data_IF_589770228535
#
_entry.id   IF_589770228535
#
_cell.length_a   1.000
_cell.length_b   1.000
_cell.length_c   1.000
_cell.angle_alpha   90.00
_cell.angle_beta   90.00
_cell.angle_gamma   90.00
#
_symmetry.space_group_name_H-M   'P 1'
#
loop_
_entity.id
_entity.type
_entity.pdbx_description
1 polymer ?
#
# COMPACT_ATOMS: atom_id res chain seq x y z
N UNK A 1 36.84 8.70 18.40
CA UNK A 1 35.69 8.93 17.51
C UNK A 1 34.34 8.29 18.78
N UNK A 2 33.54 9.05 19.58
CA UNK A 2 32.73 8.71 19.67
C UNK A 2 31.72 8.07 18.93
N UNK A 3 31.84 6.54 20.08
CA UNK A 3 30.60 5.45 19.87
C UNK A 3 29.43 6.25 19.63
N UNK A 4 28.33 6.03 18.78
CA UNK A 4 26.73 6.23 18.50
C UNK A 4 26.37 5.44 20.22
N UNK A 5 25.34 6.31 20.68
CA UNK A 5 25.01 5.70 21.94
C UNK A 5 23.81 4.01 21.14
N UNK A 6 24.04 3.43 22.43
CA UNK A 6 22.60 2.29 22.06
C UNK A 6 21.27 2.63 22.83
N UNK A 7 20.41 1.23 22.68
CA UNK A 7 19.40 1.47 23.43
C UNK A 7 19.94 0.90 25.05
N UNK A 8 20.82 0.00 24.93
CA UNK A 8 21.05 -0.08 26.23
C UNK A 8 21.79 0.37 27.33
N UNK A 9 22.69 1.63 26.18
CA UNK A 9 23.69 2.73 27.11
C UNK A 9 22.69 4.05 27.20
N UNK A 10 21.69 4.21 26.70
CA UNK A 10 20.57 4.96 27.19
C UNK A 10 19.59 4.67 28.13
N UNK A 11 18.98 3.76 28.31
CA UNK A 11 17.49 3.24 28.97
C UNK A 11 16.40 3.80 28.28
N UNK A 12 15.51 2.94 28.89
CA UNK A 12 14.03 3.29 28.46
C UNK A 12 13.68 5.33 28.34
N UNK A 13 13.74 5.71 29.42
CA UNK A 13 13.21 6.66 29.57
C UNK A 13 13.95 8.29 28.50
N UNK A 14 15.28 7.88 28.24
CA UNK A 14 15.62 8.43 27.14
C UNK A 14 15.47 8.34 26.38
N UNK A 15 15.45 6.75 25.29
CA UNK A 15 14.79 6.88 24.00
C UNK A 15 13.13 7.14 24.44
N UNK A 16 13.16 7.07 24.51
CA UNK A 16 11.20 7.42 25.02
C UNK A 16 11.32 9.17 24.75
N UNK A 17 12.15 10.21 25.86
CA UNK A 17 12.57 11.09 25.58
C UNK A 17 12.73 12.13 24.15
N UNK A 18 13.99 11.15 23.63
CA UNK A 18 14.01 11.08 21.91
C UNK A 18 12.98 11.15 21.03
N UNK A 19 11.98 10.16 21.38
CA UNK A 19 10.86 9.65 20.25
C UNK A 19 9.98 11.06 20.41
N UNK A 20 9.71 11.40 22.09
CA UNK A 20 8.61 12.60 22.24
C UNK A 20 9.23 14.22 21.69
N UNK A 21 10.59 14.01 21.77
CA UNK A 21 10.91 15.07 20.80
C UNK A 21 11.12 15.29 19.52
N UNK A 22 10.86 14.51 18.99
CA UNK A 22 10.33 14.52 17.46
C UNK A 22 8.87 14.46 16.67
N UNK A 23 8.36 14.41 17.67
CA UNK A 23 6.70 14.18 17.23
C UNK A 23 6.16 15.66 17.73
N UNK A 24 5.90 16.42 16.53
CA UNK A 24 5.40 17.86 16.37
C UNK A 24 3.93 18.06 17.11
N UNK A 25 3.43 18.92 18.29
CA UNK A 25 2.18 19.55 18.03
C UNK A 25 1.37 19.48 16.98
N UNK A 26 0.07 18.99 17.29
CA UNK A 26 -0.95 19.06 16.19
C UNK A 26 -2.30 19.52 16.85
N UNK A 27 -3.11 19.97 16.05
CA UNK A 27 -3.91 20.94 17.01
C UNK A 27 -5.50 20.13 17.52
N UNK A 28 -5.13 18.63 16.36
CA UNK A 28 -6.59 18.13 16.81
C UNK A 28 -6.05 17.13 18.14
N UNK A 29 -4.69 17.14 18.70
CA UNK A 29 -4.23 16.37 19.74
C UNK A 29 -4.12 17.27 21.23
N UNK A 30 -5.20 17.19 21.71
CA UNK A 30 -5.62 18.01 22.80
C UNK A 30 -4.54 17.76 24.08
N UNK A 31 -4.13 16.56 24.73
CA UNK A 31 -3.19 16.00 25.02
C UNK A 31 -1.49 14.74 24.53
N UNK A 32 -0.87 15.18 24.40
CA UNK A 32 -0.02 14.13 23.39
C UNK A 32 0.87 13.36 24.09
N UNK A 33 1.59 12.76 23.51
CA UNK A 33 2.15 11.11 24.15
C UNK A 33 2.87 11.26 25.23
N UNK A 34 3.37 12.40 25.85
CA UNK A 34 3.90 12.58 27.00
C UNK A 34 3.51 12.63 28.06
N UNK A 35 2.05 12.10 28.42
CA UNK A 35 1.40 11.88 29.94
C UNK A 35 0.89 10.64 29.36
N UNK A 36 0.05 9.85 30.27
CA UNK A 36 -0.57 8.25 30.01
C UNK A 36 -1.01 8.34 28.80
N UNK A 37 -1.34 8.94 28.31
CA UNK A 37 -2.34 8.73 26.96
C UNK A 37 -2.54 9.97 26.33
N UNK A 38 -2.36 9.94 25.13
CA UNK A 38 -3.06 11.15 24.34
C UNK A 38 -4.29 11.52 23.78
N UNK A 39 -5.08 12.70 24.13
CA UNK A 39 -6.50 12.99 24.12
C UNK A 39 -6.29 13.80 22.89
N UNK A 40 -6.64 13.07 22.11
CA UNK A 40 -6.90 13.62 20.66
C UNK A 40 -8.64 13.50 19.95
N UNK A 41 -8.82 14.80 18.90
CA UNK A 41 -10.20 14.79 18.29
C UNK A 41 -10.33 14.03 17.06
N UNK A 42 -11.45 13.07 16.95
CA UNK A 42 -11.83 12.11 15.76
C UNK A 42 -13.37 12.54 15.75
N UNK A 43 -13.12 12.98 14.78
CA UNK A 43 -14.96 13.45 14.13
C UNK A 43 -15.36 12.26 13.53
N UNK A 44 -16.50 11.84 14.02
CA UNK A 44 -17.38 10.70 12.70
C UNK A 44 -16.97 9.55 13.18
N UNK A 45 -17.02 8.60 12.72
CA UNK A 45 -16.76 7.21 12.66
C UNK A 45 -15.40 7.10 12.51
N UNK A 46 -14.82 5.90 13.75
CA UNK A 46 -13.49 5.42 13.80
C UNK A 46 -13.06 4.40 12.57
N UNK A 47 -12.06 4.39 12.04
CA UNK A 47 -11.76 3.82 11.25
C UNK A 47 -10.40 3.61 11.93
N UNK A 48 -9.93 1.90 11.85
CA UNK A 48 -8.50 1.26 12.42
C UNK A 48 -8.40 0.39 11.49
N UNK A 49 -6.55 0.29 11.57
CA UNK A 49 -6.17 -0.94 11.35
C UNK A 49 -4.45 -1.26 11.93
N UNK A 50 -3.60 -1.90 11.85
CA UNK A 50 -2.75 -2.74 12.30
C UNK A 50 -1.85 -3.54 11.53
N UNK A 51 -0.66 -3.21 11.48
CA UNK A 51 0.14 -4.04 10.45
C UNK A 51 1.70 -3.59 11.26
N UNK A 52 2.37 -4.60 10.88
CA UNK A 52 3.96 -4.71 11.10
C UNK A 52 5.00 -4.86 10.42
N UNK A 53 5.93 -4.26 10.74
CA UNK A 53 7.35 -4.79 9.87
C UNK A 53 8.39 -5.54 10.65
N UNK A 54 8.87 -6.48 9.99
CA UNK A 54 9.57 -7.38 11.27
C UNK A 54 11.26 -8.13 9.97
N UNK A 55 12.04 -6.98 10.91
CA UNK A 55 13.24 -7.76 10.60
C UNK A 55 13.85 -9.26 9.66
N UNK A 56 14.38 -9.05 8.86
CA UNK A 56 14.25 -10.39 8.25
C UNK A 56 13.19 -10.91 7.41
N UNK A 57 11.90 -10.32 8.07
CA UNK A 57 10.90 -10.80 6.90
C UNK A 57 10.50 -9.52 5.95
N UNK A 58 10.32 -8.77 6.42
CA UNK A 58 9.99 -7.69 5.70
C UNK A 58 10.97 -6.01 5.39
N UNK A 59 11.84 -6.51 6.00
CA UNK A 59 13.21 -5.91 5.21
C UNK A 59 14.72 -6.32 6.17
N UNK A 60 15.53 -5.94 5.22
CA UNK A 60 16.78 -6.69 5.66
C UNK A 60 17.73 -5.29 6.96
N UNK A 61 18.31 -5.75 7.93
CA UNK A 61 19.28 -5.00 8.66
C UNK A 61 20.82 -4.16 7.40
N UNK A 62 20.88 -4.53 6.55
CA UNK A 62 21.93 -4.19 6.19
C UNK A 62 21.12 -3.19 4.59
N UNK A 63 20.29 -3.24 4.49
CA UNK A 63 19.81 -1.93 3.55
C UNK A 63 19.05 -1.42 4.43
N UNK A 64 18.93 -0.82 5.10
CA UNK A 64 18.10 0.26 6.50
C UNK A 64 18.91 1.46 6.14
N UNK A 65 17.54 2.06 6.00
CA UNK A 65 17.57 3.71 6.13
C UNK A 65 16.18 3.82 7.16
N UNK A 66 16.77 4.05 8.52
CA UNK A 66 15.48 4.07 9.54
C UNK A 66 14.68 5.27 9.24
N UNK A 67 15.19 6.49 8.52
CA UNK A 67 13.97 7.26 8.60
C UNK A 67 13.05 7.27 7.19
N UNK A 68 13.49 6.06 5.89
CA UNK A 68 12.91 5.41 4.76
C UNK A 68 11.63 4.23 5.67
N UNK A 69 12.49 3.65 6.54
CA UNK A 69 11.21 2.62 7.28
C UNK A 69 10.55 3.34 7.85
N UNK A 70 10.48 4.49 8.27
CA UNK A 70 9.55 4.99 8.99
C UNK A 70 8.45 5.94 8.08
N UNK A 71 8.48 6.41 6.73
CA UNK A 71 7.95 6.47 5.85
C UNK A 71 6.95 5.02 5.75
N UNK A 72 7.53 4.30 5.46
CA UNK A 72 7.31 2.52 4.75
C UNK A 72 6.46 2.01 5.99
N UNK A 73 6.51 2.28 7.27
CA UNK A 73 5.53 1.63 8.45
C UNK A 73 4.66 2.41 8.33
N UNK A 74 4.55 4.03 8.83
CA UNK A 74 3.35 4.87 8.58
C UNK A 74 2.13 4.72 7.34
N UNK A 75 3.28 4.23 5.72
CA UNK A 75 2.60 4.47 4.67
C UNK A 75 1.69 3.27 4.29
N UNK A 76 2.20 2.08 4.80
CA UNK A 76 1.06 0.91 4.64
C UNK A 76 -0.11 1.19 4.94
N UNK A 77 -0.05 1.50 6.71
CA UNK A 77 -1.00 1.59 7.25
C UNK A 77 -2.05 2.73 7.26
N UNK A 78 -1.90 3.64 6.54
CA UNK A 78 -2.42 5.09 6.33
C UNK A 78 -3.28 5.15 4.80
N UNK A 79 -2.47 3.63 4.04
CA UNK A 79 -3.34 3.54 2.80
C UNK A 79 -4.47 2.90 3.27
N UNK A 80 -4.86 1.74 4.12
CA UNK A 80 -5.42 0.96 4.38
C UNK A 80 -7.01 1.65 5.12
N UNK A 81 -6.56 3.09 6.02
CA UNK A 81 -7.33 3.78 6.08
C UNK A 81 -7.95 4.96 5.06
N UNK A 82 -7.27 5.20 4.00
CA UNK A 82 -7.91 5.55 3.17
C UNK A 82 -8.54 4.95 2.24
N UNK A 83 -8.28 3.67 2.53
CA UNK A 83 -8.84 2.42 0.95
C UNK A 83 -10.46 2.26 1.62
N UNK A 84 -10.60 2.73 2.88
CA UNK A 84 -11.93 2.38 3.56
C UNK A 84 -12.79 3.82 3.61
N UNK A 85 -11.99 5.08 2.80
CA UNK A 85 -12.23 6.68 2.46
C UNK A 85 -12.69 7.32 3.73
N UNK A 86 -12.05 6.78 4.49
CA UNK A 86 -11.40 7.79 5.53
C UNK A 86 -10.03 8.52 5.84
N UNK A 87 -10.91 10.12 6.54
CA UNK A 87 -9.00 10.71 6.75
C UNK A 87 -8.09 10.19 7.79
N UNK A 88 -7.00 9.91 7.52
CA UNK A 88 -6.01 9.37 8.92
C UNK A 88 -5.95 10.89 9.84
N UNK A 89 -5.97 10.24 10.30
CA UNK A 89 -6.03 10.79 12.29
C UNK A 89 -4.97 10.72 13.04
N UNK A 90 -4.33 9.50 13.41
CA UNK A 90 -3.45 9.50 14.39
C UNK A 90 -2.66 7.78 13.69
N UNK A 91 -1.29 7.70 14.20
CA UNK A 91 -0.58 6.52 14.31
C UNK A 91 0.17 6.04 15.57
N UNK A 92 -0.42 5.05 16.61
CA UNK A 92 0.62 4.26 17.35
C UNK A 92 1.99 3.89 16.83
N UNK A 93 2.52 3.93 17.79
CA UNK A 93 4.06 3.32 17.52
C UNK A 93 4.93 2.15 18.69
N UNK A 94 4.67 0.89 18.06
CA UNK A 94 5.16 0.28 19.37
C UNK A 94 6.27 -0.47 18.61
N UNK A 95 8.01 0.10 18.88
CA UNK A 95 9.19 -0.37 18.77
C UNK A 95 9.40 -1.76 19.75
N UNK A 96 9.57 -2.78 19.17
CA UNK A 96 10.86 -3.82 20.25
C UNK A 96 12.11 -3.94 18.77
N UNK A 97 13.48 -3.90 20.41
CA UNK A 97 14.25 -3.99 19.94
C UNK A 97 15.33 -4.24 20.36
N UNK A 98 16.52 -4.90 19.79
CA UNK A 98 17.80 -5.28 20.73
C UNK A 98 18.32 -4.15 21.20
N UNK A 99 18.78 -4.46 22.80
CA UNK A 99 19.55 -3.20 23.44
C UNK A 99 20.43 -2.41 22.72
N UNK A 100 21.60 -3.47 21.65
CA UNK A 100 22.45 -2.81 20.69
C UNK A 100 22.10 -1.72 19.77
N UNK A 101 20.84 -1.59 19.17
CA UNK A 101 20.14 -0.83 18.50
C UNK A 101 20.82 0.83 18.66
N UNK A 102 20.68 1.21 17.41
CA UNK A 102 21.96 3.09 17.67
C UNK A 102 20.47 3.69 18.04
N UNK A 103 20.76 4.62 19.12
CA UNK A 103 19.81 5.73 19.06
C UNK A 103 19.37 6.91 18.02
N UNK A 104 20.58 6.27 17.04
CA UNK A 104 20.13 7.16 15.55
C UNK A 104 19.00 6.14 14.73
N UNK A 105 18.92 5.42 15.06
CA UNK A 105 17.61 4.46 14.25
C UNK A 105 16.40 4.96 14.65
N UNK A 106 16.54 4.68 16.13
CA UNK A 106 15.14 5.36 16.32
C UNK A 106 14.71 7.03 16.05
N UNK A 107 16.05 8.00 16.15
CA UNK A 107 15.37 9.24 15.53
C UNK A 107 15.11 9.15 14.40
N UNK A 108 15.86 8.30 13.20
CA UNK A 108 15.82 8.44 12.14
C UNK A 108 13.85 7.94 11.69
N UNK A 109 14.08 6.70 12.52
CA UNK A 109 12.83 5.79 12.36
C UNK A 109 11.48 6.93 12.34
N UNK A 110 10.87 7.75 13.62
CA UNK A 110 10.31 8.29 14.22
C UNK A 110 10.41 9.77 13.29
N UNK A 111 11.38 10.06 12.79
CA UNK A 111 11.55 11.20 11.67
C UNK A 111 10.73 10.82 10.00
N UNK A 112 10.87 9.63 10.05
CA UNK A 112 9.90 8.88 8.93
C UNK A 112 8.58 8.85 8.92
N UNK A 113 8.64 9.00 10.32
CA UNK A 113 7.03 7.97 10.56
C UNK A 113 6.15 9.37 11.09
N UNK A 114 7.11 10.11 11.33
CA UNK A 114 5.94 11.85 11.28
C UNK A 114 5.98 12.54 10.58
N UNK A 115 6.92 12.68 9.17
CA UNK A 115 7.02 13.00 7.78
C UNK A 115 5.72 12.23 7.18
N UNK A 116 5.82 11.18 7.43
CA UNK A 116 4.28 10.51 6.78
C UNK A 116 3.08 10.98 7.01
N UNK A 117 3.12 10.81 8.50
CA UNK A 117 1.75 10.98 9.48
C UNK A 117 1.42 12.50 8.78
N UNK A 118 2.21 13.59 8.59
CA UNK A 118 2.25 14.89 8.20
C UNK A 118 1.69 14.72 6.73
N UNK A 119 1.79 14.40 5.85
CA UNK A 119 1.81 14.06 4.39
C UNK A 119 0.46 13.42 4.36
N UNK A 120 -0.17 12.52 4.96
CA UNK A 120 -1.94 11.77 5.22
C UNK A 120 -2.55 12.86 6.29
N UNK A 121 -2.47 14.08 6.95
CA UNK A 121 -3.40 14.80 7.42
C UNK A 121 -2.88 14.14 9.25
N UNK A 122 -2.36 12.85 9.60
CA UNK A 122 -2.65 12.49 10.66
C UNK A 122 -1.06 13.12 11.55
N UNK A 123 -1.09 12.35 12.82
CA UNK A 123 0.01 12.70 13.79
C UNK A 123 0.56 11.38 14.91
N UNK A 124 1.58 11.38 15.26
CA UNK A 124 1.97 10.31 16.16
C UNK A 124 1.49 10.52 17.09
N UNK A 125 0.52 9.51 18.02
CA UNK A 125 -0.51 9.82 19.25
C UNK A 125 0.42 9.26 20.61
N UNK A 126 0.79 8.14 20.04
CA UNK A 126 1.82 7.23 21.26
C UNK A 126 1.98 6.19 20.78
N UNK A 127 2.62 5.22 21.76
CA UNK A 127 3.48 4.24 21.37
C UNK A 127 3.85 3.33 22.55
N UNK A 128 4.74 2.26 22.29
CA UNK A 128 5.49 1.57 23.24
C UNK A 128 6.84 1.02 23.05
N UNK A 129 7.65 0.94 23.64
CA UNK A 129 9.01 0.78 23.36
C UNK A 129 9.14 -0.44 24.50
N UNK A 130 10.09 -1.76 23.73
CA UNK A 130 10.17 -3.05 24.32
C UNK A 130 11.50 -3.64 23.80
N UNK A 131 12.05 -4.10 24.66
CA UNK A 131 13.57 -4.86 24.13
C UNK A 131 13.17 -5.96 23.63
N UNK A 132 13.88 -6.26 22.41
CA UNK A 132 13.57 -8.03 21.44
C UNK A 132 14.54 -8.07 20.84
N UNK A 133 14.85 -9.81 20.48
CA UNK A 133 16.18 -9.99 19.84
C UNK A 133 16.08 -9.76 18.49
N UNK A 134 15.32 -9.33 17.99
CA UNK A 134 15.04 -8.43 16.77
C UNK A 134 14.44 -6.92 16.23
N UNK A 135 14.53 -6.35 15.79
CA UNK A 135 13.73 -4.89 15.60
C UNK A 135 12.55 -6.22 14.84
N UNK A 136 11.33 -5.37 15.81
CA UNK A 136 9.59 -5.24 15.20
C UNK A 136 9.53 -3.65 15.68
N UNK A 137 8.16 -3.52 14.29
CA UNK A 137 7.89 -2.49 14.02
C UNK A 137 6.33 -2.42 13.92
N UNK A 138 5.56 -2.51 14.70
CA UNK A 138 3.78 -2.50 14.83
C UNK A 138 3.29 -1.18 14.73
N UNK A 139 2.50 -0.75 13.42
CA UNK A 139 1.96 0.68 13.77
C UNK A 139 0.00 0.11 13.80
N UNK A 140 -0.34 1.14 14.43
CA UNK A 140 -1.92 1.09 14.56
C UNK A 140 -2.44 2.78 13.48
N UNK A 141 -2.67 2.19 12.72
CA UNK A 141 -3.34 3.81 12.00
C UNK A 141 -4.99 3.79 12.52
N UNK A 142 -5.30 5.13 12.58
CA UNK A 142 -6.59 5.42 12.81
C UNK A 142 -7.10 6.46 12.32
N UNK A 143 -8.42 6.68 11.77
CA UNK A 143 -8.46 7.30 10.58
C UNK A 143 -10.21 8.13 11.10
N UNK A 144 -10.38 8.99 10.92
CA UNK A 144 -12.63 9.55 10.68
C UNK A 144 -12.83 9.21 9.53
N UNK A 145 -13.98 8.37 9.50
CA UNK A 145 -15.16 8.56 8.22
C UNK A 145 -16.12 9.96 9.12
N UNK A 146 -16.71 10.40 8.38
CA UNK A 146 -17.90 11.53 8.48
C UNK A 146 -19.35 10.30 8.50
N UNK A 147 -19.39 11.15 9.69
CA UNK A 147 -21.13 10.26 10.28
C UNK A 147 -21.87 9.82 8.80
N UNK A 148 -22.28 10.56 8.22
CA UNK A 148 -23.37 10.53 6.77
C UNK A 148 -22.29 10.16 5.81
N UNK A 149 -21.02 9.62 5.91
CA UNK A 149 -20.36 9.42 4.40
C UNK A 149 -20.32 7.61 4.77
N UNK A 150 -20.71 7.05 3.74
CA UNK A 150 -20.62 5.24 3.33
C UNK A 150 -18.92 5.44 3.19
N UNK A 151 -18.99 4.21 3.72
CA UNK A 151 -17.37 3.51 3.98
C UNK A 151 -17.20 3.10 2.33
N UNK A 152 -16.21 3.17 2.04
CA UNK A 152 -15.32 2.39 0.54
C UNK A 152 -15.45 0.71 1.22
N UNK A 153 -15.87 -0.20 0.34
CA UNK A 153 -15.76 -1.69 0.58
C UNK A 153 -14.92 -2.90 -0.42
N UNK A 154 -14.65 -3.48 -0.36
CA UNK A 154 -14.36 -4.51 -1.77
C UNK A 154 -15.03 -5.41 -2.21
N UNK A 155 -17.05 -5.24 -1.66
CA UNK A 155 -17.86 -6.17 -2.07
C UNK A 155 -18.96 -5.25 -3.27
N UNK A 156 -18.45 -4.03 -3.21
CA UNK A 156 -19.35 -3.35 -4.25
C UNK A 156 -19.27 -2.70 -5.65
N UNK A 157 -18.68 -3.89 -5.62
CA UNK A 157 -17.93 -4.17 -7.28
C UNK A 157 -18.89 -5.16 -8.05
N UNK A 158 -19.84 -4.71 -9.36
CA UNK A 158 -20.89 -5.14 -9.81
C UNK A 158 -20.06 -5.07 -11.59
N UNK A 159 -20.97 -5.79 -12.35
CA UNK A 159 -21.09 -6.44 -13.64
C UNK A 159 -20.97 -4.87 -14.72
N UNK A 160 -20.10 -4.56 -15.50
CA UNK A 160 -20.21 -3.16 -16.05
C UNK A 160 -19.36 -2.34 -15.74
N UNK A 161 -18.78 -2.31 -14.16
CA UNK A 161 -18.10 -1.27 -13.57
C UNK A 161 -17.07 -1.13 -14.78
N UNK A 162 -16.01 -0.15 -15.07
CA UNK A 162 -14.83 -0.10 -14.97
C UNK A 162 -14.08 -0.24 -13.91
N UNK A 163 -12.82 -0.66 -14.07
CA UNK A 163 -11.80 -1.03 -13.06
C UNK A 163 -10.10 0.12 -13.23
N UNK A 164 -9.87 0.90 -12.03
CA UNK A 164 -9.17 2.49 -12.29
C UNK A 164 -8.36 1.81 -11.55
N UNK A 165 -7.35 2.03 -11.34
CA UNK A 165 -5.79 2.42 -10.45
C UNK A 165 -5.45 4.02 -10.07
N UNK A 166 -5.37 4.06 -8.93
CA UNK A 166 -4.74 5.43 -8.22
C UNK A 166 -3.48 5.04 -8.00
N UNK A 167 -2.74 5.89 -8.56
CA UNK A 167 -0.94 5.37 -8.30
C UNK A 167 -0.39 4.65 -9.26
N UNK A 168 0.58 3.94 -8.90
CA UNK A 168 1.64 3.41 -9.70
C UNK A 168 1.69 1.52 -9.04
N UNK A 169 2.24 0.35 -9.99
CA UNK A 169 1.83 -0.70 -9.70
C UNK A 169 3.43 -1.19 -10.22
N UNK A 170 3.81 -2.62 -9.81
CA UNK A 170 5.31 -2.99 -9.81
C UNK A 170 6.14 -2.42 -9.84
N UNK A 171 6.52 -1.14 -9.25
CA UNK A 171 7.56 -0.13 -9.09
C UNK A 171 8.09 -0.54 -7.58
N UNK A 172 7.93 -0.95 -6.64
CA UNK A 172 8.69 -1.48 -5.00
C UNK A 172 9.22 -3.07 -5.87
N UNK A 173 8.24 -3.96 -5.97
CA UNK A 173 9.11 -5.36 -6.45
C UNK A 173 10.43 -4.55 -7.73
N UNK A 174 9.78 -3.76 -8.36
CA UNK A 174 10.98 -3.45 -9.13
C UNK A 174 12.52 -3.01 -8.43
N UNK A 175 11.98 -2.28 -7.47
CA UNK A 175 13.06 -1.91 -6.47
C UNK A 175 13.56 -2.91 -5.50
N UNK A 176 12.96 -3.96 -4.89
CA UNK A 176 13.49 -4.78 -4.50
C UNK A 176 14.46 -5.92 -5.59
N UNK A 177 13.90 -6.21 -6.26
CA UNK A 177 14.51 -6.69 -7.56
C UNK A 177 16.50 -6.38 -7.75
N UNK A 178 16.14 -4.71 -7.89
CA UNK A 178 17.53 -4.11 -7.87
C UNK A 178 18.24 -4.05 -6.42
N UNK A 179 17.60 -4.11 -5.71
CA UNK A 179 18.27 -3.94 -4.26
C UNK A 179 19.31 -5.65 -4.15
N UNK A 180 18.17 -6.79 -4.51
CA UNK A 180 18.42 -8.17 -4.40
C UNK A 180 19.55 -8.38 -5.66
N UNK A 181 19.59 -7.90 -6.51
CA UNK A 181 20.72 -7.94 -7.66
C UNK A 181 21.66 -7.67 -7.56
N UNK A 182 21.92 -6.67 -6.33
CA UNK A 182 23.14 -5.95 -6.57
C UNK A 182 23.79 -6.48 -4.91
N UNK A 183 23.24 -7.02 -4.11
CA UNK A 183 23.00 -7.54 -2.80
C UNK A 183 22.82 -6.72 -1.63
N UNK A 184 21.99 -5.70 -2.12
CA UNK A 184 21.90 -4.50 -0.90
C UNK A 184 22.89 -3.02 -1.17
N UNK A 185 23.71 -3.51 -1.72
CA UNK A 185 24.70 -2.34 -2.16
C UNK A 185 24.79 -1.91 -3.40
N UNK A 186 24.04 -0.26 -3.28
CA UNK A 186 23.61 0.75 -4.14
C UNK A 186 24.76 1.20 -4.63
N UNK A 187 25.63 1.39 -6.24
CA UNK A 187 26.14 2.64 -6.56
C UNK A 187 25.86 3.30 -5.92
N UNK A 188 27.28 4.64 -5.95
CA UNK A 188 26.97 5.73 -5.22
C UNK A 188 26.17 6.61 -6.40
N UNK A 189 26.10 6.10 -7.75
CA UNK A 189 24.92 7.00 -8.16
C UNK A 189 24.12 6.02 -9.09
N UNK A 190 22.86 6.31 -9.23
CA UNK A 190 22.39 5.09 -10.09
C UNK A 190 21.64 5.91 -11.13
N UNK A 191 20.76 5.83 -12.02
CA UNK A 191 19.95 6.88 -12.95
C UNK A 191 18.79 7.18 -11.93
N UNK A 192 17.91 8.17 -12.55
CA UNK A 192 16.33 8.58 -11.64
C UNK A 192 15.32 7.93 -11.71
N UNK A 193 15.68 6.73 -12.64
CA UNK A 193 14.35 5.96 -12.86
C UNK A 193 15.18 4.45 -12.06
N UNK A 194 15.92 4.11 -11.25
CA UNK A 194 16.70 3.23 -10.53
C UNK A 194 16.03 3.53 -9.21
N UNK A 195 16.91 5.32 -8.57
CA UNK A 195 16.40 5.58 -7.74
C UNK A 195 15.06 5.55 -7.27
N UNK A 196 13.84 5.69 -8.15
CA UNK A 196 12.10 5.50 -8.26
C UNK A 196 12.19 4.87 -7.70
N UNK A 197 12.42 3.50 -8.02
CA UNK A 197 12.12 1.74 -8.18
C UNK A 197 12.26 1.45 -6.36
N UNK A 198 13.63 1.71 -6.40
CA UNK A 198 14.16 1.34 -5.24
C UNK A 198 14.04 2.40 -3.61
N UNK A 199 13.56 3.66 -3.85
CA UNK A 199 12.58 4.49 -3.11
C UNK A 199 11.02 3.65 -3.01
N UNK A 200 10.34 3.49 -4.19
CA UNK A 200 9.14 3.01 -3.90
C UNK A 200 9.16 2.11 -3.21
N UNK A 201 10.03 0.83 -2.85
CA UNK A 201 10.50 -0.35 -1.94
C UNK A 201 10.64 0.14 -1.01
N UNK A 202 11.74 1.35 0.13
CA UNK A 202 11.76 1.45 0.61
C UNK A 202 11.23 2.54 1.78
N UNK A 203 10.29 3.37 0.77
CA UNK A 203 9.74 4.65 1.19
C UNK A 203 8.37 4.58 0.50
N UNK A 204 7.79 3.90 0.29
CA UNK A 204 6.36 4.06 -0.55
C UNK A 204 5.95 5.11 -0.24
N UNK A 205 4.62 6.12 -1.37
CA UNK A 205 4.17 7.56 -1.05
C UNK A 205 2.94 7.36 -1.85
N UNK A 206 1.84 6.63 -1.21
CA UNK A 206 0.90 6.22 -1.58
C UNK A 206 0.06 8.02 -1.58
N UNK A 207 -0.93 8.01 -3.00
CA UNK A 207 -1.78 9.09 -3.14
C UNK A 207 -2.45 9.24 -2.63
N UNK A 208 -2.98 9.66 -1.69
CA UNK A 208 -4.16 9.57 -0.48
C UNK A 208 -5.35 10.33 -0.92
N UNK A 209 -4.70 11.62 -1.71
CA UNK A 209 -5.92 12.71 -1.90
C UNK A 209 -6.93 12.10 -2.61
N UNK A 210 -6.33 10.93 -3.64
CA UNK A 210 -6.82 10.16 -4.79
C UNK A 210 -7.94 9.70 -4.53
N UNK A 211 -8.17 9.40 -3.16
CA UNK A 211 -9.17 8.45 -2.83
C UNK A 211 -10.61 9.58 -2.36
N UNK A 212 -10.20 11.22 -2.26
CA UNK A 212 -10.93 11.98 -1.65
C UNK A 212 -11.86 12.81 -3.61
N UNK A 213 -10.58 12.31 -4.32
CA UNK A 213 -10.65 12.88 -5.27
C UNK A 213 -11.81 11.76 -6.10
N UNK A 214 -11.64 10.65 -5.93
CA UNK A 214 -12.72 9.31 -6.33
C UNK A 214 -13.93 9.72 -5.97
N UNK A 215 -14.37 9.77 -4.54
CA UNK A 215 -15.11 10.18 -3.64
C UNK A 215 -16.08 11.22 -4.73
N UNK A 216 -15.26 12.27 -4.35
CA UNK A 216 -16.10 13.70 -5.12
C UNK A 216 -16.42 13.08 -6.43
N UNK A 217 -16.11 12.76 -7.42
CA UNK A 217 -16.84 12.07 -8.68
C UNK A 217 -17.85 11.05 -8.89
N UNK A 218 -17.64 10.55 -7.66
CA UNK A 218 -18.91 9.70 -7.50
C UNK A 218 -20.35 9.99 -6.93
N UNK A 219 -20.00 10.87 -6.26
CA UNK A 219 -21.33 12.46 -5.79
C UNK A 219 -21.30 12.60 -6.96
N UNK A 220 -20.47 13.40 -7.66
CA UNK A 220 -21.34 14.30 -8.85
C UNK A 220 -21.64 13.63 -10.13
N UNK A 221 -21.84 12.54 -10.11
CA UNK A 221 -22.05 10.88 -10.83
C UNK A 221 -23.50 10.79 -11.02
N UNK A 222 -23.68 11.15 -9.09
CA UNK A 222 -24.95 10.80 -8.73
C UNK A 222 -24.87 9.04 -8.36
N UNK A 223 -23.48 8.44 -8.69
CA UNK A 223 -23.03 7.01 -7.37
C UNK A 223 -23.27 7.10 -6.26
N UNK A 224 -23.17 8.31 -5.57
CA UNK A 224 -23.74 8.38 -3.84
C UNK A 224 -24.49 9.30 -4.09
N UNK A 225 -25.33 8.86 -3.58
CA UNK A 225 -26.63 10.34 -2.79
C UNK A 225 -26.28 11.41 -2.55
N UNK A 226 -27.01 12.42 -2.42
CA UNK A 226 -26.83 14.12 -2.14
C UNK A 226 -26.31 14.29 -1.04
N UNK A 227 -26.85 13.04 0.08
CA UNK A 227 -26.34 13.39 1.63
C UNK A 227 -25.12 13.01 1.95
N UNK A 228 -24.57 12.07 1.09
CA UNK A 228 -22.80 11.70 1.31
C UNK A 228 -22.10 13.39 0.87
N UNK A 229 -22.41 14.29 0.11
CA UNK A 229 -21.72 15.25 -0.24
C UNK A 229 -20.98 16.17 0.86
N UNK A 230 -21.49 16.00 1.89
CA UNK A 230 -20.94 16.84 3.26
C UNK A 230 -19.57 16.44 3.49
N UNK A 231 -18.96 16.86 2.57
CA UNK A 231 -16.91 16.87 2.79
C UNK A 231 -17.02 17.73 4.27
N UNK A 232 -15.85 17.48 4.11
CA UNK A 232 -15.17 18.30 5.26
C UNK A 232 -14.94 19.69 5.61
N UNK A 233 -16.34 20.61 4.86
CA UNK A 233 -16.20 21.82 4.63
C UNK A 233 -17.65 22.50 5.36
N UNK A 234 -18.62 21.24 6.12
CA UNK A 234 -20.18 21.61 6.87
C UNK A 234 -20.03 20.91 8.14
N UNK A 235 -19.23 21.62 8.80
CA UNK A 235 -19.51 21.18 10.80
C UNK A 235 -21.13 21.54 11.04
N UNK A 236 -21.59 21.19 10.69
CA UNK A 236 -23.27 21.52 11.44
C UNK A 236 -24.44 20.75 11.63
N UNK A 237 -25.03 20.21 12.61
CA UNK A 237 -26.04 19.88 13.25
C UNK A 237 -26.77 18.29 12.67
N UNK A 238 -25.99 17.68 14.11
CA UNK A 238 -27.03 16.71 14.61
C UNK A 238 -28.28 15.82 14.27
N UNK A 239 -27.89 14.49 14.57
CA UNK A 239 -28.45 13.23 15.44
C UNK A 239 -29.29 12.25 14.29
N UNK A 240 -29.10 11.05 13.78
CA UNK A 240 -30.06 10.13 15.41
C UNK A 240 -29.69 8.71 14.52
N UNK A 241 -29.51 7.97 15.45
CA UNK A 241 -28.95 6.50 15.55
C UNK A 241 -30.31 5.55 14.57
N UNK A 242 -29.38 4.68 13.93
CA UNK A 242 -30.33 3.24 13.85
C UNK A 242 -28.89 2.19 14.12
N UNK A 243 -29.24 1.24 14.77
CA UNK A 243 -28.98 0.05 15.36
C UNK A 243 -28.40 -1.21 14.37
N UNK A 244 -27.94 -2.45 14.74
CA UNK A 244 -27.37 -2.96 13.94
C UNK A 244 -28.53 -3.72 12.95
N UNK A 245 -27.72 -4.25 11.83
CA UNK A 245 -28.34 -5.10 10.78
C UNK A 245 -27.57 -4.76 9.38
N UNK A 246 -26.55 -5.25 9.65
CA UNK A 246 -25.66 -4.91 8.55
C UNK A 246 -25.85 -6.00 7.26
N UNK A 247 -26.44 -4.92 6.12
CA UNK A 247 -26.90 -5.23 4.93
C UNK A 247 -25.92 -4.34 3.89
N UNK A 248 -25.81 -4.81 2.49
CA UNK A 248 -25.10 -4.15 1.39
C UNK A 248 -25.14 -2.22 1.33
N UNK A 249 -26.53 -2.28 1.65
CA UNK A 249 -26.92 -0.51 1.44
C UNK A 249 -26.13 0.48 2.12
N UNK A 250 -25.31 0.32 3.49
CA UNK A 250 -24.16 1.14 3.68
C UNK A 250 -23.09 1.40 3.16
N UNK A 251 -22.80 0.95 2.08
CA UNK A 251 -21.16 1.11 1.46
C UNK A 251 -21.94 1.85 0.03
N UNK A 252 -20.62 2.62 -0.06
CA UNK A 252 -20.69 3.14 -1.62
C UNK A 252 -20.80 2.40 -2.50
N UNK A 253 -21.30 2.53 -3.96
CA UNK A 253 -21.79 2.06 -5.53
C UNK A 253 -20.15 1.47 -5.98
N UNK A 254 -19.35 1.87 -5.39
CA UNK A 254 -18.27 1.45 -5.73
C UNK A 254 -17.22 0.35 -4.75
N UNK A 255 -16.60 -0.08 -5.28
CA UNK A 255 -14.95 -1.10 -4.49
C UNK A 255 -14.06 -0.17 -4.45
N UNK A 256 -13.29 -0.41 -3.33
CA UNK A 256 -11.78 0.00 -2.92
C UNK A 256 -11.05 -0.71 -2.42
N UNK A 257 -9.97 -1.14 -2.32
CA UNK A 257 -9.14 -2.07 -2.25
C UNK A 257 -7.90 -0.70 -1.95
N UNK A 258 -6.64 -0.83 -0.87
CA UNK A 258 -5.29 -0.57 -1.10
C UNK A 258 -4.46 -1.86 -1.83
N UNK A 259 -3.53 -1.66 -2.68
CA UNK A 259 -2.50 -2.67 -3.46
C UNK A 259 -1.69 -2.67 -2.61
N UNK A 260 -1.56 -4.07 -1.81
CA UNK A 260 -0.06 -4.75 -0.96
C UNK A 260 0.26 -5.63 -1.43
N UNK A 261 -0.34 -6.73 -1.83
CA UNK A 261 0.09 -8.26 -2.64
C UNK A 261 0.08 -8.18 -3.82
N UNK A 262 -0.42 -7.27 -4.73
CA UNK A 262 -0.11 -6.89 -5.68
C UNK A 262 -0.72 -6.66 -6.54
N UNK A 263 -1.53 -6.60 -7.43
CA UNK A 263 -2.30 -6.17 -8.30
C UNK A 263 -3.65 -7.13 -8.85
N UNK A 264 -2.71 -8.38 -8.88
CA UNK A 264 -3.69 -9.61 -9.18
C UNK A 264 -4.18 -9.89 -7.95
N UNK A 265 -3.43 -10.24 -6.82
CA UNK A 265 -3.85 -10.54 -5.77
C UNK A 265 -4.98 -9.83 -5.07
N UNK A 266 -4.74 -8.56 -4.95
CA UNK A 266 -5.89 -7.27 -4.41
C UNK A 266 -7.37 -7.60 -5.14
N UNK A 267 -7.16 -6.89 -6.48
CA UNK A 267 -8.25 -7.77 -7.78
C UNK A 267 -9.00 -9.12 -7.21
N UNK A 268 -8.45 -9.82 -6.75
CA UNK A 268 -8.67 -11.22 -6.70
C UNK A 268 -9.29 -11.06 -5.28
N UNK A 269 -8.99 -10.48 -4.34
CA UNK A 269 -9.75 -10.33 -2.82
C UNK A 269 -11.11 -9.35 -3.18
N UNK A 270 -11.49 -8.66 -4.30
CA UNK A 270 -12.32 -7.49 -4.46
C UNK A 270 -13.21 -8.59 -5.40
N UNK A 271 -12.46 -9.19 -6.26
CA UNK A 271 -13.65 -10.00 -7.63
C UNK A 271 -14.52 -11.71 -6.23
N UNK A 272 -13.43 -11.60 -5.56
CA UNK A 272 -14.20 -12.69 -4.86
C UNK A 272 -15.45 -12.20 -3.88
N UNK A 273 -15.06 -11.08 -3.40
CA UNK A 273 -15.64 -10.13 -2.11
C UNK A 273 -17.07 -10.00 -2.88
N UNK A 274 -16.69 -8.98 -4.23
CA UNK A 274 -17.83 -8.74 -4.82
C UNK A 274 -18.45 -9.90 -6.04
N UNK A 275 -18.21 -11.24 -5.69
CA UNK A 275 -18.80 -12.25 -6.83
C UNK A 275 -18.95 -11.65 -8.06
N UNK A 276 -18.08 -11.31 -8.67
CA UNK A 276 -17.57 -10.84 -10.01
C UNK A 276 -16.06 -11.41 -10.33
N UNK A 277 -16.16 -11.04 -11.44
CA UNK A 277 -14.67 -11.35 -12.38
C UNK A 277 -13.78 -10.19 -12.88
N UNK A 278 -13.04 -9.72 -12.34
CA UNK A 278 -12.28 -8.67 -12.45
C UNK A 278 -11.27 -8.65 -14.08
N UNK A 279 -11.32 -8.45 -15.10
CA UNK A 279 -11.27 -8.49 -16.17
C UNK A 279 -10.12 -6.86 -16.52
N UNK A 280 -8.73 -7.62 -16.53
CA UNK A 280 -7.53 -6.56 -16.86
C UNK A 280 -7.26 -6.46 -17.78
N UNK A 281 -7.04 -5.27 -18.64
CA UNK A 281 -6.89 -4.72 -20.00
C UNK A 281 -5.07 -5.46 -20.39
N UNK A 282 -5.24 -6.39 -21.23
CA UNK A 282 -3.71 -6.27 -21.48
C UNK A 282 -2.53 -5.56 -21.86
N UNK A 283 -3.26 -4.44 -22.96
CA UNK A 283 -2.70 -3.02 -23.26
C UNK A 283 -2.33 -2.33 -22.22
N UNK A 284 -3.47 -2.21 -21.58
CA UNK A 284 -3.25 -0.93 -20.38
C UNK A 284 -2.05 -1.39 -19.57
N UNK A 285 -1.88 -3.05 -18.99
CA UNK A 285 -0.86 -3.52 -18.33
C UNK A 285 0.91 -3.36 -19.18
N UNK A 286 0.49 -3.28 -20.77
CA UNK A 286 1.65 -3.19 -20.44
C UNK A 286 2.45 -1.50 -20.88
N UNK A 287 1.12 -0.84 -21.08
CA UNK A 287 1.79 0.56 -21.01
C UNK A 287 2.29 0.70 -19.46
N UNK A 288 1.94 0.18 -18.64
CA UNK A 288 2.30 0.11 -17.21
C UNK A 288 3.47 -0.43 -17.14
N UNK A 289 4.01 -1.43 -17.77
CA UNK A 289 4.99 -2.48 -17.66
C UNK A 289 6.44 -1.44 -18.25
N UNK A 290 6.05 -0.39 -19.47
CA UNK A 290 6.52 0.01 -20.21
C UNK A 290 7.82 0.62 -19.90
N UNK A 291 7.87 1.84 -18.67
CA UNK A 291 8.55 2.46 -18.13
C UNK A 291 9.88 1.36 -16.87
N UNK A 292 9.22 0.22 -16.97
CA UNK A 292 9.89 -0.96 -15.76
C UNK A 292 10.41 -1.31 -16.68
N UNK A 293 10.62 -1.55 -18.14
CA UNK A 293 11.32 -2.76 -18.77
C UNK A 293 12.63 -2.48 -19.22
N UNK A 294 13.33 -0.74 -19.04
CA UNK A 294 14.99 -0.67 -18.22
C UNK A 294 15.28 -1.14 -16.94
N UNK A 295 14.25 -1.36 -15.80
CA UNK A 295 14.85 -2.02 -14.74
C UNK A 295 15.48 -3.19 -14.78
N UNK A 296 13.94 -3.67 -15.46
CA UNK A 296 13.92 -5.56 -16.11
C UNK A 296 15.54 -6.06 -16.31
N UNK A 297 15.72 -5.33 -17.33
CA UNK A 297 16.83 -5.69 -18.52
C UNK A 297 18.02 -5.70 -16.93
N UNK A 298 18.20 -4.68 -16.46
CA UNK A 298 19.54 -4.46 -15.58
C UNK A 298 19.66 -5.96 -14.71
N UNK A 299 17.83 -6.01 -14.01
CA UNK A 299 18.02 -7.25 -13.19
C UNK A 299 18.53 -8.50 -13.71
N UNK A 300 17.65 -8.99 -15.11
CA UNK A 300 18.48 -9.68 -16.00
C UNK A 300 19.73 -10.18 -16.07
N UNK A 301 20.47 -8.54 -16.10
CA UNK A 301 22.02 -8.88 -16.46
C UNK A 301 22.42 -9.76 -15.34
N UNK A 302 22.10 -8.25 -14.53
CA UNK A 302 22.71 -8.77 -12.83
C UNK A 302 23.03 -9.94 -12.18
N UNK A 303 21.44 -10.54 -12.69
CA UNK A 303 21.32 -12.22 -12.24
C UNK A 303 22.05 -13.52 -12.91
N UNK A 304 22.92 -12.85 -13.84
CA UNK A 304 23.17 -13.83 -14.84
C UNK A 304 22.73 -15.15 -15.01
N UNK A 305 21.72 -14.39 -15.88
CA UNK A 305 20.41 -15.33 -16.44
C UNK A 305 21.71 -16.24 -17.52
N UNK A 306 21.48 -17.58 -17.57
CA UNK A 306 22.18 -18.34 -18.72
C UNK A 306 21.79 -17.59 -20.04
N UNK A 307 22.90 -17.89 -20.89
CA UNK A 307 23.21 -17.12 -22.34
C UNK A 307 22.18 -18.23 -22.61
N UNK A 308 20.96 -17.95 -23.12
CA UNK A 308 19.93 -19.34 -23.54
C UNK A 308 20.90 -20.23 -24.65
N UNK A 309 20.87 -21.55 -24.59
CA UNK A 309 21.17 -22.59 -25.50
C UNK A 309 20.46 -21.90 -26.40
N UNK A 310 20.86 -22.63 -27.70
CA UNK A 310 20.24 -22.13 -29.03
C UNK A 310 19.11 -21.83 -30.09
N UNK A 311 17.79 -22.94 -28.46
CA UNK A 311 16.47 -23.36 -28.44
C UNK A 311 15.50 -22.24 -28.17
N UNK A 312 15.56 -21.38 -27.08
CA UNK A 312 14.47 -20.54 -26.76
C UNK A 312 14.15 -18.79 -27.54
N UNK A 313 13.36 -18.95 -28.30
CA UNK A 313 13.22 -17.95 -29.14
C UNK A 313 12.76 -16.54 -28.69
N UNK A 314 12.76 -16.35 -27.22
CA UNK A 314 12.37 -15.00 -26.56
C UNK A 314 13.55 -14.12 -26.51
N UNK A 315 13.77 -12.79 -27.23
CA UNK A 315 14.66 -11.75 -26.99
C UNK A 315 14.66 -11.15 -25.38
N UNK A 316 16.44 -11.11 -25.49
CA UNK A 316 16.33 -10.29 -24.09
C UNK A 316 15.38 -9.05 -23.89
N UNK A 317 14.83 -8.57 -24.90
CA UNK A 317 13.74 -7.80 -24.77
C UNK A 317 12.22 -8.37 -24.33
N UNK A 318 12.28 -9.28 -24.88
CA UNK A 318 11.05 -10.34 -24.50
C UNK A 318 10.77 -10.65 -23.41
N UNK A 319 12.33 -11.15 -22.74
CA UNK A 319 13.00 -11.16 -21.36
C UNK A 319 11.90 -10.31 -20.11
N UNK A 320 12.82 -8.69 -20.87
CA UNK A 320 12.33 -7.77 -19.75
C UNK A 320 11.28 -7.52 -19.57
N UNK A 321 10.69 -7.27 -20.63
CA UNK A 321 8.90 -7.00 -20.52
C UNK A 321 8.36 -7.84 -20.04
N UNK A 322 8.38 -9.49 -20.20
CA UNK A 322 7.96 -10.38 -19.16
C UNK A 322 7.88 -10.15 -18.11
N UNK A 323 9.37 -9.81 -17.34
CA UNK A 323 9.75 -9.29 -15.98
C UNK A 323 8.74 -8.32 -15.65
N UNK A 324 8.99 -7.30 -16.21
CA UNK A 324 8.30 -5.99 -15.62
C UNK A 324 6.57 -6.48 -16.06
N UNK A 325 5.97 -6.69 -16.53
CA UNK A 325 4.22 -7.13 -16.03
C UNK A 325 4.49 -8.21 -15.29
N UNK A 326 5.01 -9.18 -14.98
CA UNK A 326 5.20 -10.00 -13.44
C UNK A 326 4.96 -9.02 -12.11
N UNK A 327 5.98 -7.64 -12.54
CA UNK A 327 6.21 -6.63 -11.33
C UNK A 327 4.52 -5.96 -11.19
N UNK A 328 4.20 -5.19 -12.48
CA UNK A 328 3.11 -4.86 -12.54
C UNK A 328 2.13 -5.92 -12.27
N UNK A 329 1.91 -6.90 -12.30
CA UNK A 329 0.63 -7.79 -11.94
C UNK A 329 0.67 -8.38 -10.73
N UNK A 330 2.06 -8.83 -10.09
CA UNK A 330 2.42 -9.56 -9.30
C UNK A 330 3.10 -9.30 -7.74
N UNK A 331 3.79 -7.76 -8.25
CA UNK A 331 4.50 -7.44 -7.09
C UNK A 331 3.54 -6.49 -6.30
N UNK A 332 4.27 -6.55 -5.02
CA UNK A 332 3.57 -5.84 -3.62
C UNK A 332 4.46 -4.58 -3.56
N UNK A 333 3.39 -4.29 -2.07
CA UNK A 333 4.60 -3.00 -1.58
C UNK A 333 4.43 -1.52 -2.38
N UNK A 334 3.30 -1.81 -3.74
CA UNK A 334 2.77 -0.25 -3.92
C UNK A 334 2.34 1.01 -3.17
N UNK A 335 1.33 0.55 -2.32
CA UNK A 335 0.29 0.79 -1.37
C UNK A 335 -0.33 1.92 -2.32
N UNK A 336 -0.41 1.91 -3.72
CA UNK A 336 -1.47 2.18 -4.44
C UNK A 336 -3.13 2.03 -4.43
N UNK A 337 -4.19 2.59 -5.00
CA UNK A 337 -5.55 1.97 -4.67
C UNK A 337 -5.98 1.57 -6.03
N UNK A 338 -6.52 0.32 -5.72
CA UNK A 338 -7.43 0.03 -6.89
C UNK A 338 -8.92 -0.21 -7.12
N UNK A 339 -9.57 0.73 -7.90
CA UNK A 339 -11.49 0.79 -7.54
C UNK A 339 -11.93 0.03 -9.25
N UNK A 340 -13.19 -0.51 -8.68
CA UNK A 340 -14.44 -0.33 -9.63
C UNK A 340 -15.20 0.25 -9.33
N UNK A 341 -15.63 0.88 -10.08
CA UNK A 341 -16.85 2.06 -10.53
C UNK A 341 -17.67 1.72 -11.34
N UNK A 342 -19.26 2.78 -11.49
CA UNK A 342 -19.68 2.58 -12.10
C UNK A 342 -19.24 3.27 -13.38
N UNK A 343 -19.72 2.63 -14.86
CA UNK A 343 -19.23 3.18 -16.00
C UNK A 343 -19.47 4.40 -16.56
N UNK A 344 -17.63 5.42 -16.58
CA UNK A 344 -17.68 6.65 -16.79
C UNK A 344 -17.74 7.64 -15.66
N UNK A 345 -17.68 7.02 -14.60
CA UNK A 345 -17.27 7.78 -13.33
C UNK A 345 -16.02 8.21 -13.57
N UNK A 346 -15.01 8.15 -13.93
CA UNK A 346 -14.25 9.03 -14.66
C UNK A 346 -12.97 10.23 -13.66
N UNK A 347 -12.64 9.48 -12.65
CA UNK A 347 -12.20 10.47 -11.63
C UNK A 347 -10.24 11.00 -11.92
N UNK A 348 -10.32 12.39 -11.76
CA UNK A 348 -9.13 12.67 -12.50
C UNK A 348 -7.65 12.04 -11.83
N UNK A 349 -6.80 11.48 -12.52
CA UNK A 349 -5.55 11.42 -11.76
C UNK A 349 -5.64 9.46 -11.79
N UNK A 350 -6.47 9.00 -11.88
CA UNK A 350 -6.71 7.52 -12.08
C UNK A 350 -7.04 6.86 -13.87
N UNK A 351 -6.17 5.92 -13.48
CA UNK A 351 -6.15 4.79 -14.56
C UNK A 351 -7.21 4.18 -15.28
N UNK A 352 -7.81 4.23 -16.21
CA UNK A 352 -8.43 2.75 -16.39
C UNK A 352 -7.31 1.51 -17.19
N UNK A 353 -8.07 0.47 -16.24
CA UNK A 353 -6.98 -0.77 -16.39
C UNK A 353 -7.49 -2.07 -16.66
N UNK A 354 -8.93 -2.19 -16.58
CA UNK A 354 -10.11 -3.05 -16.45
C UNK A 354 -11.51 -3.15 -16.71
N UNK A 355 -12.19 -4.06 -16.58
CA UNK A 355 -13.53 -3.55 -16.28
C UNK A 355 -14.20 -5.26 -15.41
N UNK A 356 -14.93 -4.68 -15.12
CA UNK A 356 -16.12 -5.82 -14.23
C UNK A 356 -16.80 -6.62 -15.16
N UNK A 357 -16.57 -8.27 -15.23
CA UNK A 357 -17.71 -8.54 -15.78
C UNK A 357 -18.47 -9.73 -14.52
N UNK A 358 -19.11 -10.21 -15.68
CA UNK A 358 -20.05 -10.94 -15.09
C UNK A 358 -19.82 -12.64 -15.01
N UNK A 359 -19.65 -13.03 -13.37
CA UNK A 359 -19.31 -14.28 -13.65
C UNK A 359 -20.07 -15.70 -14.64
N UNK A 360 -21.80 -15.21 -14.23
CA UNK A 360 -22.44 -16.38 -15.43
C UNK A 360 -22.14 -15.40 -16.62
N UNK A 361 -21.45 -16.18 -17.79
CA UNK A 361 -21.86 -15.92 -18.87
C UNK A 361 -22.72 -16.94 -19.99
N UNK A 362 -23.52 -16.60 -21.32
CA UNK A 362 -24.23 -17.17 -22.02
C UNK A 362 -22.90 -17.94 -23.18
N UNK A 363 -22.66 -19.33 -23.15
CA UNK A 363 -21.72 -19.69 -24.38
C UNK A 363 -20.27 -19.66 -23.86
N UNK A 364 -19.16 -19.52 -24.60
CA UNK A 364 -18.10 -19.59 -24.28
C UNK A 364 -17.56 -18.56 -23.07
N UNK A 365 -17.84 -17.36 -23.29
CA UNK A 365 -17.30 -16.61 -22.45
C UNK A 365 -17.59 -16.75 -20.73
N UNK A 366 -18.55 -17.81 -20.08
CA UNK A 366 -18.38 -18.33 -19.06
C UNK A 366 -17.00 -18.60 -18.66
N UNK A 367 -16.87 -17.74 -17.24
CA UNK A 367 -15.82 -17.82 -16.61
C UNK A 367 -16.07 -18.57 -15.31
N UNK A 368 -17.24 -18.92 -14.76
CA UNK A 368 -17.11 -19.91 -14.19
C UNK A 368 -17.20 -20.20 -12.40
N UNK A 369 -16.38 -18.75 -12.23
CA UNK A 369 -16.36 -18.41 -11.07
C UNK A 369 -15.33 -16.88 -10.23
N UNK A 370 -15.33 -16.34 -9.45
CA UNK A 370 -14.97 -14.81 -9.29
C UNK A 370 -13.78 -15.05 -9.12
N UNK A 371 -13.30 -13.81 -10.12
CA UNK A 371 -11.51 -14.22 -10.01
C UNK A 371 -11.43 -13.40 -11.11
N UNK A 372 -9.70 -13.22 -11.23
CA UNK A 372 -9.16 -12.28 -12.15
C UNK A 372 -8.92 -13.06 -13.25
N UNK A 373 -8.93 -12.11 -13.97
CA UNK A 373 -8.55 -12.58 -16.12
C UNK A 373 -7.85 -11.31 -16.62
N UNK A 374 -6.90 -11.46 -17.64
CA UNK A 374 -6.43 -10.40 -18.38
C UNK A 374 -7.08 -10.87 -19.60
N UNK A 375 -7.56 -9.94 -20.52
CA UNK A 375 -8.26 -10.17 -21.61
C UNK A 375 -9.29 -11.37 -22.03
N UNK A 376 -9.99 -11.40 -20.83
CA UNK A 376 -10.81 -12.68 -20.74
C UNK A 376 -9.82 -14.29 -20.45
N UNK A 377 -8.55 -14.29 -20.23
CA UNK A 377 -8.11 -15.22 -19.75
C UNK A 377 -7.59 -15.05 -18.46
N UNK A 378 -8.03 -16.66 -18.16
CA UNK A 378 -7.54 -16.95 -16.70
C UNK A 378 -6.44 -16.33 -15.95
N UNK A 379 -6.01 -16.02 -15.12
CA UNK A 379 -4.68 -15.38 -14.25
C UNK A 379 -3.84 -16.69 -14.56
N UNK A 380 -4.07 -17.81 -14.17
CA UNK A 380 -3.38 -18.87 -13.81
C UNK A 380 -2.96 -19.39 -15.32
N UNK A 381 -3.76 -19.69 -16.09
CA UNK A 381 -3.86 -19.81 -17.69
C UNK A 381 -3.44 -18.86 -18.56
N UNK A 382 -3.07 -17.58 -18.69
CA UNK A 382 -2.44 -16.28 -19.11
C UNK A 382 -0.93 -16.20 -19.05
N UNK A 383 -0.31 -17.71 -18.57
CA UNK A 383 0.94 -17.50 -18.44
C UNK A 383 2.13 -16.28 -17.66
N UNK A 384 1.44 -15.78 -16.88
CA UNK A 384 1.61 -14.49 -16.01
C UNK A 384 2.00 -15.26 -14.48
N UNK A 385 1.59 -16.77 -14.14
CA UNK A 385 1.49 -16.67 -12.94
C UNK A 385 2.81 -18.03 -13.03
N UNK A 386 3.90 -17.53 -13.01
CA UNK A 386 5.21 -18.92 -12.98
C UNK A 386 6.28 -18.08 -11.40
N UNK A 387 5.76 -17.53 -10.46
CA UNK A 387 6.71 -17.80 -9.37
C UNK A 387 6.42 -16.94 -8.47
N UNK A 388 5.49 -17.61 -8.08
CA UNK A 388 5.46 -17.86 -6.00
C UNK A 388 4.40 -18.73 -5.98
N UNK A 389 4.29 -20.47 -6.31
CA UNK A 389 3.29 -20.92 -5.47
C UNK A 389 2.38 -20.34 -4.15
N UNK A 390 2.88 -19.40 -3.45
CA UNK A 390 2.47 -19.23 -2.17
C UNK A 390 1.05 -18.01 -1.92
N UNK A 391 2.06 -17.02 -3.15
CA UNK A 391 0.60 -15.63 -3.49
C UNK A 391 1.02 -15.10 -2.28
N UNK A 392 2.12 -14.91 -1.46
CA UNK A 392 1.89 -14.14 -0.06
C UNK A 392 3.54 -13.48 -0.29
N UNK A 393 3.45 -12.14 0.74
CA UNK A 393 4.93 -11.52 0.94
C UNK A 393 6.21 -12.30 0.47
N UNK A 394 6.47 -11.48 -0.70
CA UNK A 394 8.06 -11.99 -1.13
C UNK A 394 9.22 -11.54 -0.06
N UNK A 395 9.25 -12.54 1.54
CA UNK A 395 9.88 -12.00 2.66
C UNK A 395 11.49 -12.05 2.16
N UNK A 396 12.38 -11.46 2.67
CA UNK A 396 13.48 -11.44 3.05
C UNK A 396 14.49 -12.72 3.32
N UNK A 397 13.48 -13.88 3.56
CA UNK A 397 13.91 -15.05 4.04
C UNK A 397 14.78 -15.74 3.06
N UNK A 398 16.10 -15.93 3.53
CA UNK A 398 16.89 -16.72 2.56
C UNK A 398 18.08 -15.97 1.77
N UNK A 399 18.26 -14.50 1.92
CA UNK A 399 19.41 -13.72 1.86
C UNK A 399 20.27 -13.91 2.90
N UNK A 400 21.09 -14.67 2.98
CA UNK A 400 22.28 -14.92 3.72
C UNK A 400 23.30 -13.56 3.37
N UNK A 401 23.12 -12.66 4.79
CA UNK A 401 23.92 -11.33 4.96
C UNK A 401 25.01 -11.20 4.89
#
# INVERSE_FOLDING_TARGET
>A
MSTEPTFADLGEDRIVARILARIPAAEQVLIGPGDDAAVSEAPGRLVSTADMLVEGEDFLHGWLDPRRLGVKAAAQNLADVCAMGARPTGLLLSLAAPGSTSAAFVDGLVDGLVEEAARAGASVLGGDLSEAPQIVIAVTALGSLPVDALPFTRTAAEAGYDVLLGGQTGWAAAGLDLLLASGGVLPDSVTPLHARAIEAQRAPRPEYESVDVLRTSLVASGAVGEDSAAGWGAAGRGTTGRGAGHRAADATRAALIDLSDGLASDAGRMARASGVVIDLDGTALDALAQDLIPLAADVLARRGGPESSDDDAATGEDRALALARRWVLTGGEDHGFLTAVPAGADPLGWTSIGRVRSVTGSGDDALGSPGVCVDGVPLADSGFVRADPDGGFRHFSGVEG
#
